data_IF_616874922341
#
_entry.id   IF_616874922341
#
_cell.length_a   1.000
_cell.length_b   1.000
_cell.length_c   1.000
_cell.angle_alpha   90.00
_cell.angle_beta   90.00
_cell.angle_gamma   90.00
#
_symmetry.space_group_name_H-M   'P 1'
#
loop_
_entity.id
_entity.type
_entity.pdbx_description
1 polymer ?
#
# COMPACT_ATOMS: atom_id res chain seq x y z
N UNK A 1 -6.45 -19.84 24.40
CA UNK A 1 -5.10 -19.66 24.75
C UNK A 1 -5.20 -18.55 23.89
N UNK A 2 -6.21 -17.30 24.88
CA UNK A 2 -6.50 -16.08 23.91
C UNK A 2 -4.97 -15.19 23.47
N UNK A 3 -4.37 -14.70 22.37
CA UNK A 3 -3.50 -13.68 22.53
C UNK A 3 -3.57 -12.88 22.37
N UNK A 4 -3.14 -12.43 23.84
CA UNK A 4 -3.22 -11.16 24.11
C UNK A 4 -2.67 -9.77 23.38
N UNK A 5 -3.27 -8.65 22.82
CA UNK A 5 -2.54 -7.64 22.10
C UNK A 5 -1.17 -7.33 22.85
N UNK A 6 -0.41 -7.76 22.13
CA UNK A 6 1.12 -6.61 22.12
C UNK A 6 0.82 -5.50 21.87
N UNK A 7 1.25 -4.40 22.16
CA UNK A 7 2.16 -3.01 21.96
C UNK A 7 0.61 -2.36 20.86
N UNK A 8 0.88 -0.99 21.56
CA UNK A 8 -0.36 -0.15 20.97
C UNK A 8 0.15 0.39 19.16
N UNK A 9 0.58 -0.49 18.78
CA UNK A 9 0.61 0.16 17.21
C UNK A 9 0.03 -1.47 16.21
N UNK A 10 -0.12 -0.99 15.37
CA UNK A 10 -0.94 -1.78 13.78
C UNK A 10 0.63 -2.93 13.71
N UNK A 11 -0.05 -4.38 13.48
CA UNK A 11 1.20 -4.94 13.41
C UNK A 11 1.52 -5.33 11.71
N UNK A 12 2.49 -6.05 11.40
CA UNK A 12 2.87 -6.22 10.09
C UNK A 12 1.74 -7.16 9.51
N UNK A 13 1.45 -7.83 10.21
CA UNK A 13 0.34 -8.85 9.02
C UNK A 13 -0.72 -8.36 8.76
N UNK A 14 -1.34 -7.04 9.67
CA UNK A 14 -2.37 -6.59 9.93
C UNK A 14 -2.11 -5.15 8.36
N UNK A 15 -0.79 -4.77 8.34
CA UNK A 15 -0.33 -3.98 7.33
C UNK A 15 -0.08 -4.43 5.92
N UNK A 16 0.16 -5.88 5.82
CA UNK A 16 0.19 -6.43 4.41
C UNK A 16 -1.07 -6.82 3.98
N UNK A 17 -1.97 -6.92 4.87
CA UNK A 17 -3.59 -7.63 4.32
C UNK A 17 -4.66 -6.51 3.95
N UNK A 18 -3.89 -5.18 4.35
CA UNK A 18 -4.62 -4.44 4.40
C UNK A 18 -4.57 -3.43 3.15
N UNK A 19 -2.84 -3.66 2.58
CA UNK A 19 -2.24 -2.95 1.30
C UNK A 19 -3.12 -4.21 -0.05
N UNK A 20 -3.44 -5.84 0.48
CA UNK A 20 -3.84 -6.44 -0.42
C UNK A 20 -5.16 -5.88 -0.18
N UNK A 21 -5.83 -5.57 0.29
CA UNK A 21 -7.51 -5.77 0.47
C UNK A 21 -7.73 -4.21 -0.19
N UNK A 22 -6.88 -3.22 -0.22
CA UNK A 22 -6.96 -1.94 -0.43
C UNK A 22 -6.66 -1.68 -2.54
N UNK A 23 -5.46 -2.53 -2.39
CA UNK A 23 -5.17 -2.70 -3.92
C UNK A 23 -6.30 -3.48 -4.70
N UNK A 24 -6.83 -4.50 -4.30
CA UNK A 24 -8.08 -5.76 -4.82
C UNK A 24 -9.54 -4.72 -4.52
N UNK A 25 -9.26 -3.75 -3.98
CA UNK A 25 -10.74 -2.87 -3.82
C UNK A 25 -10.37 -1.91 -4.77
N UNK A 26 -9.65 -0.91 -5.22
CA UNK A 26 -9.13 0.17 -6.02
C UNK A 26 -8.92 -0.51 -7.27
N UNK A 27 -8.55 -2.02 -7.69
CA UNK A 27 -9.02 -2.24 -8.69
C UNK A 27 -10.08 -2.95 -9.33
N UNK A 28 -11.25 -3.67 -8.53
CA UNK A 28 -12.83 -3.49 -8.48
C UNK A 28 -13.42 -2.48 -8.71
N UNK A 29 -12.93 -0.72 -8.08
CA UNK A 29 -13.94 0.30 -8.20
C UNK A 29 -12.99 0.90 -9.11
N UNK A 30 -12.17 0.53 -10.12
CA UNK A 30 -10.87 1.55 -10.64
C UNK A 30 -12.22 2.11 -11.87
N UNK A 31 -13.14 1.96 -12.29
CA UNK A 31 -13.90 1.86 -13.59
C UNK A 31 -14.87 2.61 -13.27
N UNK A 32 -15.41 2.63 -11.88
CA UNK A 32 -16.26 3.56 -11.14
C UNK A 32 -15.89 4.68 -10.70
N UNK A 33 -14.59 4.91 -10.14
CA UNK A 33 -14.01 6.19 -9.97
C UNK A 33 -13.28 6.59 -10.91
N UNK A 34 -13.52 6.05 -12.01
CA UNK A 34 -12.65 6.76 -13.56
C UNK A 34 -14.24 8.09 -13.93
N UNK A 35 -15.07 6.95 -13.74
CA UNK A 35 -16.70 7.44 -13.83
C UNK A 35 -16.52 8.85 -13.15
N UNK A 36 -16.62 8.73 -11.83
CA UNK A 36 -16.75 10.12 -10.77
C UNK A 36 -15.93 11.39 -11.01
N UNK A 37 -15.06 10.64 -11.82
CA UNK A 37 -13.71 11.95 -12.07
C UNK A 37 -14.95 13.26 -13.63
N UNK A 38 -15.39 14.46 -13.32
CA UNK A 38 -16.86 14.98 -13.88
C UNK A 38 -15.99 16.27 -13.91
N UNK A 39 -14.93 16.78 -13.06
CA UNK A 39 -14.61 18.42 -12.80
C UNK A 39 -13.55 18.58 -13.55
N UNK A 40 -12.97 19.08 -14.13
CA UNK A 40 -13.61 20.66 -15.30
C UNK A 40 -13.96 19.58 -16.14
N UNK A 41 -13.40 18.49 -16.90
CA UNK A 41 -13.15 18.15 -17.99
C UNK A 41 -12.82 16.67 -17.48
N UNK A 42 -13.84 15.27 -17.67
CA UNK A 42 -13.02 14.24 -17.24
C UNK A 42 -12.23 13.68 -17.96
N UNK A 43 -10.80 13.43 -17.46
CA UNK A 43 -9.58 12.84 -17.67
C UNK A 43 -9.86 11.32 -17.88
N UNK A 44 -10.83 10.63 -16.68
CA UNK A 44 -11.19 9.06 -16.51
C UNK A 44 -10.29 8.42 -16.18
N UNK A 45 -9.13 8.68 -15.56
CA UNK A 45 -8.20 8.20 -15.14
C UNK A 45 -8.19 8.27 -13.41
N UNK A 46 -8.91 8.85 -12.61
CA UNK A 46 -8.54 9.07 -11.49
C UNK A 46 -8.26 7.77 -10.62
N UNK A 47 -9.36 6.38 -10.58
CA UNK A 47 -9.21 5.45 -10.03
C UNK A 47 -7.61 4.36 -10.61
N UNK A 48 -7.67 4.80 -12.14
CA UNK A 48 -6.37 3.92 -12.66
C UNK A 48 -5.19 4.69 -11.70
N UNK A 49 -4.95 5.32 -11.75
CA UNK A 49 -4.21 6.53 -10.71
C UNK A 49 -3.92 6.15 -9.71
N UNK A 50 -4.96 5.89 -9.20
CA UNK A 50 -5.24 5.23 -7.52
C UNK A 50 -4.34 3.68 -7.72
N UNK A 51 -5.28 3.19 -8.39
CA UNK A 51 -4.55 1.48 -7.78
C UNK A 51 -3.74 1.54 -8.54
N UNK A 52 -2.75 2.10 -9.74
CA UNK A 52 -1.56 2.01 -9.82
C UNK A 52 -0.47 2.46 -9.05
N UNK A 53 -0.65 3.68 -8.57
CA UNK A 53 0.22 3.70 -7.21
C UNK A 53 0.38 3.01 -5.74
N UNK A 54 -1.35 2.80 -5.61
CA UNK A 54 -1.33 1.78 -4.34
C UNK A 54 -0.34 0.46 -5.01
N UNK A 55 -1.16 -0.11 -6.04
CA UNK A 55 0.03 -1.45 -7.06
C UNK A 55 1.59 -1.43 -6.23
N UNK A 56 2.09 -0.15 -6.76
CA UNK A 56 3.37 0.07 -6.85
C UNK A 56 4.17 0.13 -5.21
N UNK A 57 3.15 0.61 -4.39
CA UNK A 57 2.97 1.14 -3.03
C UNK A 57 3.44 -0.77 -2.10
N UNK A 58 2.55 -1.56 -2.71
CA UNK A 58 2.76 -3.49 -2.29
C UNK A 58 3.57 -3.71 -2.72
N UNK A 59 4.21 -3.35 -4.28
CA UNK A 59 5.30 -4.46 -4.81
C UNK A 59 6.36 -3.82 -4.05
N UNK A 60 6.51 -2.69 -3.39
CA UNK A 60 7.80 -2.29 -2.44
C UNK A 60 7.77 -3.08 -1.45
N UNK A 61 6.40 -2.91 -0.44
CA UNK A 61 6.31 -3.60 0.49
C UNK A 61 7.08 -5.05 0.56
N UNK A 62 7.04 -5.82 -0.42
CA UNK A 62 6.57 -7.17 -0.85
C UNK A 62 8.07 -7.81 -1.58
N UNK A 63 8.98 -6.34 -1.55
CA UNK A 63 10.35 -6.78 -1.97
C UNK A 63 11.02 -6.00 -0.89
N UNK A 64 10.67 -4.97 0.26
CA UNK A 64 11.52 -5.13 1.54
C UNK A 64 11.03 -6.31 2.51
N UNK A 65 10.11 -7.10 2.42
CA UNK A 65 9.68 -7.95 3.18
C UNK A 65 10.88 -9.03 2.85
N UNK A 66 10.63 -9.47 1.17
CA UNK A 66 11.57 -10.54 1.42
C UNK A 66 13.08 -10.60 1.44
N UNK A 67 13.88 -8.72 1.16
CA UNK A 67 14.57 -8.75 1.51
C UNK A 67 15.00 -9.11 3.12
N UNK A 68 14.33 -8.43 4.04
CA UNK A 68 14.25 -8.87 5.77
C UNK A 68 13.91 -10.19 5.65
N UNK A 69 13.53 -11.36 5.07
CA UNK A 69 13.57 -12.65 5.16
C UNK A 69 14.43 -13.58 4.86
N UNK A 70 15.30 -12.69 3.83
CA UNK A 70 16.61 -13.29 3.02
C UNK A 70 17.66 -13.23 3.75
N UNK A 71 17.80 -11.57 4.64
CA UNK A 71 18.94 -11.28 5.34
C UNK A 71 19.07 -12.41 6.94
N UNK A 72 17.75 -12.22 7.53
CA UNK A 72 17.35 -13.21 8.45
C UNK A 72 16.46 -14.31 8.65
N UNK A 73 16.82 -15.82 8.07
CA UNK A 73 15.79 -16.53 7.79
C UNK A 73 14.94 -17.35 9.02
N UNK A 74 13.84 -17.34 9.05
CA UNK A 74 12.80 -17.81 9.80
C UNK A 74 13.15 -17.11 11.23
N UNK A 75 13.82 -15.86 11.00
CA UNK A 75 13.38 -14.89 12.48
C UNK A 75 11.87 -14.65 11.95
N UNK A 76 10.92 -14.27 13.53
CA UNK A 76 9.73 -13.33 13.76
C UNK A 76 10.04 -11.85 12.79
N UNK A 77 8.82 -11.96 12.00
CA UNK A 77 8.70 -10.49 11.79
C UNK A 77 8.39 -9.54 13.11
N UNK A 78 9.16 -8.45 13.30
CA UNK A 78 9.08 -7.72 14.31
C UNK A 78 9.10 -6.67 14.10
N UNK A 79 9.12 -5.82 14.90
CA UNK A 79 8.70 -4.10 14.82
C UNK A 79 9.93 -3.29 13.93
N UNK A 80 11.10 -4.20 13.56
CA UNK A 80 11.66 -3.51 12.90
C UNK A 80 11.48 -3.59 11.01
N UNK A 81 10.91 -4.99 11.11
CA UNK A 81 10.41 -5.58 9.79
C UNK A 81 9.05 -4.76 10.01
N UNK A 82 8.23 -4.60 10.52
CA UNK A 82 7.26 -3.38 10.34
C UNK A 82 7.31 -1.98 9.57
N UNK A 83 8.57 -1.53 10.51
CA UNK A 83 8.42 -0.13 10.32
C UNK A 83 9.41 -0.19 8.99
N UNK A 84 9.97 -0.68 8.43
CA UNK A 84 10.59 -1.32 7.23
C UNK A 84 10.09 -1.39 6.13
N UNK A 85 8.99 -1.86 6.09
CA UNK A 85 7.11 -1.83 5.05
C UNK A 85 6.46 -1.19 5.12
N UNK A 86 6.57 0.11 6.23
CA UNK A 86 5.78 1.11 6.16
C UNK A 86 6.38 2.01 5.46
N UNK A 87 7.57 2.24 5.83
CA UNK A 87 8.60 3.17 4.99
C UNK A 87 8.89 2.98 3.43
N UNK A 88 8.97 1.41 2.92
CA UNK A 88 8.37 1.14 1.77
C UNK A 88 7.41 1.23 1.22
N UNK A 89 6.40 1.30 1.74
CA UNK A 89 5.01 1.45 0.87
C UNK A 89 4.52 3.09 0.40
N UNK A 90 5.35 3.84 1.71
CA UNK A 90 5.15 5.48 1.85
C UNK A 90 5.70 5.22 0.16
N UNK A 91 7.57 5.44 0.72
CA UNK A 91 8.51 5.12 -0.97
C UNK A 91 7.96 4.80 -2.39
N UNK A 92 6.99 3.26 -1.89
CA UNK A 92 6.37 2.94 -3.01
C UNK A 92 5.34 3.90 -3.89
N UNK A 93 4.55 4.37 -2.91
CA UNK A 93 3.52 5.27 -3.08
C UNK A 93 4.07 6.35 -4.02
N UNK A 94 5.20 7.52 -3.25
CA UNK A 94 5.79 8.18 -3.85
C UNK A 94 6.57 8.11 -5.27
N UNK A 95 7.08 7.28 -5.50
CA UNK A 95 7.53 7.21 -6.60
C UNK A 95 6.78 6.11 -7.82
N UNK A 96 5.91 5.71 -7.17
CA UNK A 96 4.95 5.08 -8.22
C UNK A 96 3.45 6.28 -8.68
N UNK A 97 3.66 7.04 -7.76
CA UNK A 97 2.75 8.60 -8.04
C UNK A 97 2.25 8.26 -9.62
N UNK A 98 0.75 8.28 -9.99
CA UNK A 98 0.46 8.44 -11.49
C UNK A 98 -0.72 9.58 -11.34
N UNK A 99 -0.18 10.10 -12.30
CA UNK A 99 -1.32 11.79 -12.09
C UNK A 99 -1.37 12.48 -10.89
N UNK A 100 -2.49 13.50 -11.01
CA UNK A 100 -2.47 14.49 -9.67
C UNK A 100 -2.90 13.23 -8.22
N UNK A 101 -4.01 12.34 -8.34
CA UNK A 101 -4.48 11.51 -7.69
C UNK A 101 -3.22 10.41 -6.79
N UNK A 102 -2.67 10.16 -7.51
CA UNK A 102 -1.50 9.16 -7.08
C UNK A 102 -0.72 10.16 -6.68
N UNK A 103 -0.20 11.25 -6.76
CA UNK A 103 0.31 12.67 -6.22
C UNK A 103 0.11 12.87 -4.84
N UNK A 104 -1.40 12.93 -4.60
CA UNK A 104 -1.78 13.37 -3.02
C UNK A 104 -1.68 12.38 -2.59
N UNK A 105 -2.57 11.26 -3.07
CA UNK A 105 -2.67 9.78 -2.66
C UNK A 105 -1.05 9.24 -1.52
N UNK A 106 -0.11 9.43 -2.22
CA UNK A 106 1.76 9.47 -1.97
C UNK A 106 1.80 10.37 -0.78
N UNK A 107 1.23 11.36 -0.32
CA UNK A 107 1.55 12.61 0.49
C UNK A 107 0.61 12.18 1.63
N UNK A 108 -0.12 11.44 1.79
CA UNK A 108 -0.94 11.19 2.99
C UNK A 108 -0.26 10.09 4.20
#
# INVERSE_FOLDING_TARGET
MELAPTGDGIDLAVVLRFVDIATDALADAREEIDALNVYPVPDGDTGTNMYLTVSAARDAIAEAVALVAADSPGAALDDSARDAALGAFARGALLGARGNSGVILSEM
#
